data_IF_027408977911
#
_entry.id   IF_027408977911
#
_cell.length_a   1.000
_cell.length_b   1.000
_cell.length_c   1.000
_cell.angle_alpha   90.00
_cell.angle_beta   90.00
_cell.angle_gamma   90.00
#
_symmetry.space_group_name_H-M   'P 1'
#
loop_
_entity.id
_entity.type
_entity.pdbx_description
1 polymer ?
#
# COMPACT_ATOMS: atom_id res chain seq x y z
N UNK A 1 5.43 6.98 -5.01
CA UNK A 1 4.50 5.49 -5.48
C UNK A 1 4.26 5.91 -7.07
N UNK A 2 3.87 7.15 -7.53
CA UNK A 2 3.86 7.51 -8.93
C UNK A 2 5.14 7.29 -9.58
N UNK A 3 5.91 7.84 -9.11
CA UNK A 3 7.67 7.36 -10.01
C UNK A 3 8.45 5.53 -9.87
N UNK A 4 7.38 4.88 -8.83
CA UNK A 4 8.12 3.71 -8.15
C UNK A 4 6.87 3.03 -7.79
N UNK A 5 5.99 2.41 -9.05
CA UNK A 5 4.80 1.92 -9.12
C UNK A 5 4.79 0.53 -8.52
N UNK A 6 5.49 -0.28 -8.92
CA UNK A 6 6.21 -1.46 -8.13
C UNK A 6 6.80 -1.68 -7.23
N UNK A 7 7.26 -0.31 -6.77
CA UNK A 7 7.95 -0.66 -4.84
C UNK A 7 7.19 -1.54 -3.99
N UNK A 8 5.61 -1.39 -4.06
CA UNK A 8 5.05 -2.83 -2.85
C UNK A 8 5.12 -3.95 -3.42
N UNK A 9 4.95 -4.83 -2.29
CA UNK A 9 5.00 -5.88 -2.33
C UNK A 9 4.07 -6.54 -2.92
N UNK A 10 3.84 -7.79 -3.57
CA UNK A 10 3.06 -8.35 -4.42
C UNK A 10 2.30 -8.98 -3.14
N UNK A 11 0.88 -9.19 -3.30
CA UNK A 11 0.04 -9.88 -2.50
C UNK A 11 -0.65 -11.26 -2.84
N UNK A 12 -1.03 -12.11 -2.53
CA UNK A 12 -1.36 -13.45 -3.32
C UNK A 12 -2.85 -12.89 -3.92
N UNK A 13 -3.51 -11.87 -3.74
CA UNK A 13 -4.40 -11.31 -4.63
C UNK A 13 -4.03 -10.99 -6.15
N UNK A 14 -4.33 -11.36 -7.56
CA UNK A 14 -3.53 -10.71 -8.74
C UNK A 14 -3.24 -9.39 -8.39
N UNK A 15 -2.44 -8.20 -8.67
CA UNK A 15 -2.99 -6.90 -9.22
C UNK A 15 -3.05 -6.22 -8.14
N UNK A 16 -2.73 -6.50 -6.92
CA UNK A 16 -2.45 -6.21 -5.71
C UNK A 16 -1.57 -6.03 -5.09
N UNK A 17 -0.42 -4.99 -4.49
CA UNK A 17 0.29 -4.96 -3.96
C UNK A 17 0.08 -4.09 -3.15
N UNK A 18 1.31 -4.39 -1.49
CA UNK A 18 1.06 -3.23 -0.49
C UNK A 18 2.55 -2.97 -0.10
N UNK A 19 2.37 -1.62 0.16
CA UNK A 19 3.38 -0.80 0.52
C UNK A 19 3.10 -0.01 1.94
N UNK A 20 4.36 -0.23 2.93
CA UNK A 20 4.91 0.46 4.15
C UNK A 20 4.96 2.10 3.92
N UNK A 21 3.67 3.07 4.27
CA UNK A 21 3.94 3.90 4.38
C UNK A 21 4.93 4.98 5.16
N UNK A 22 6.43 4.41 5.42
CA UNK A 22 7.49 4.88 6.21
C UNK A 22 7.40 6.53 6.05
N UNK A 23 7.35 6.90 7.98
CA UNK A 23 8.16 6.19 8.70
C UNK A 23 7.04 5.82 9.49
N UNK A 24 5.42 6.06 9.25
CA UNK A 24 4.09 6.25 9.93
C UNK A 24 4.30 4.84 9.72
N UNK A 25 2.84 4.20 10.79
CA UNK A 25 2.99 2.65 10.74
C UNK A 25 1.47 2.50 10.07
N UNK A 26 1.76 3.31 8.49
CA UNK A 26 0.19 2.68 7.90
C UNK A 26 0.92 1.66 6.70
N UNK A 27 0.05 0.30 6.56
CA UNK A 27 0.30 -0.37 5.47
C UNK A 27 -0.90 0.50 4.01
N UNK A 28 -0.62 0.96 2.98
CA UNK A 28 -0.94 1.13 1.98
C UNK A 28 -1.48 0.09 0.94
N UNK A 29 -2.73 -0.51 0.91
CA UNK A 29 -3.11 -1.62 0.14
C UNK A 29 -3.48 -0.80 -1.26
N UNK A 30 -2.75 -1.19 -2.63
CA UNK A 30 -3.39 -0.67 -4.04
C UNK A 30 -3.32 -2.08 -4.84
N UNK A 31 -3.63 -1.23 -6.26
CA UNK A 31 -3.60 -2.14 -7.62
C UNK A 31 -2.96 -0.49 -8.49
N UNK A 32 -2.27 -1.11 -9.65
CA UNK A 32 -2.18 -0.67 -10.53
C UNK A 32 -3.11 -1.08 -11.80
N UNK A 33 -3.69 0.21 -12.28
CA UNK A 33 -4.31 0.47 -13.42
C UNK A 33 -3.51 0.79 -14.95
N UNK A 34 -4.06 1.20 -16.08
CA UNK A 34 -2.99 1.30 -17.09
C UNK A 34 -2.02 2.03 -17.17
N UNK A 35 -2.62 3.46 -16.65
CA UNK A 35 -2.06 4.66 -15.89
C UNK A 35 -2.27 5.15 -14.82
N UNK A 36 -2.83 4.27 -13.66
CA UNK A 36 -3.32 5.13 -12.48
C UNK A 36 -2.98 4.13 -11.32
N UNK A 37 -2.41 4.55 -10.57
CA UNK A 37 -2.89 3.78 -9.12
C UNK A 37 -3.86 3.62 -7.87
N UNK A 38 -4.50 2.62 -7.95
CA UNK A 38 -6.24 2.77 -7.47
C UNK A 38 -5.38 2.43 -6.05
N UNK A 39 -5.91 3.31 -4.94
CA UNK A 39 -5.29 2.97 -3.67
C UNK A 39 -6.96 2.29 -3.49
N UNK A 40 -6.55 1.08 -2.76
CA UNK A 40 -7.91 0.58 -2.14
C UNK A 40 -8.42 0.21 -0.57
N UNK A 41 -7.20 1.16 0.21
CA UNK A 41 -7.32 0.90 1.36
C UNK A 41 -5.97 1.43 2.04
N UNK A 42 -6.24 2.15 3.14
CA UNK A 42 -4.63 2.65 3.90
C UNK A 42 -5.19 2.11 5.28
N UNK A 43 -5.07 0.99 6.03
CA UNK A 43 -4.32 0.64 7.47
C UNK A 43 -3.49 0.87 8.54
N UNK A 44 -3.59 1.14 9.60
CA UNK A 44 -3.17 0.60 10.73
C UNK A 44 -2.67 -0.16 11.48
N UNK A 45 -1.11 -0.69 11.05
CA UNK A 45 -0.54 -1.70 11.70
C UNK A 45 -0.13 -1.76 13.03
N UNK A 46 0.33 -0.65 13.41
CA UNK A 46 0.38 -0.78 15.11
C UNK A 46 -1.04 -1.12 16.01
N UNK A 47 -0.57 -2.43 16.25
CA UNK A 47 -1.03 -3.52 17.07
C UNK A 47 -1.75 -2.08 18.47
N UNK A 48 -1.14 -1.71 18.95
CA UNK A 48 -1.65 -0.15 19.37
C UNK A 48 -1.30 0.79 19.35
N UNK A 49 -2.41 1.87 18.91
CA UNK A 49 -1.95 3.34 17.96
C UNK A 49 -1.77 4.44 19.51
N UNK A 50 -1.11 5.04 19.60
CA UNK A 50 -1.02 5.57 20.86
C UNK A 50 -2.23 6.38 20.64
N UNK A 51 -3.48 6.74 21.02
CA UNK A 51 -4.00 7.68 21.06
C UNK A 51 -3.51 8.92 21.23
#
# INVERSE_FOLDING_TARGET
MLQHPFAGHVTTRRNIRRIVAHPYPYAITYSLGKDEIIVLGIRHTARRPLT
#
